data_IF_943068481402
#
_entry.id   IF_943068481402
#
_cell.length_a   1.000
_cell.length_b   1.000
_cell.length_c   1.000
_cell.angle_alpha   90.00
_cell.angle_beta   90.00
_cell.angle_gamma   90.00
#
_symmetry.space_group_name_H-M   'P 1'
#
loop_
_entity.id
_entity.type
_entity.pdbx_description
1 polymer ?
#
# COMPACT_ATOMS: atom_id res chain seq x y z
N UNK A 1 14.97 -36.14 -72.68
CA UNK A 1 14.40 -36.95 -71.73
C UNK A 1 14.66 -35.68 -70.34
N UNK A 2 14.02 -34.72 -70.31
CA UNK A 2 14.09 -33.38 -69.47
C UNK A 2 13.30 -33.67 -68.16
N UNK A 3 14.30 -34.08 -67.18
CA UNK A 3 13.25 -34.22 -65.49
C UNK A 3 13.25 -32.87 -65.49
N UNK A 4 12.15 -32.29 -65.32
CA UNK A 4 11.75 -30.72 -64.46
C UNK A 4 11.48 -31.13 -62.91
N UNK A 5 12.48 -30.58 -62.01
CA UNK A 5 12.54 -30.63 -60.98
C UNK A 5 11.63 -29.39 -60.33
N UNK A 6 10.62 -29.36 -59.49
CA UNK A 6 9.63 -28.46 -58.99
C UNK A 6 10.50 -28.30 -57.87
N UNK A 7 10.87 -26.97 -57.62
CA UNK A 7 10.87 -26.09 -56.21
C UNK A 7 9.88 -26.08 -55.37
N UNK A 8 9.31 -26.22 -54.16
CA UNK A 8 8.00 -26.04 -53.27
C UNK A 8 8.62 -25.04 -53.00
N UNK A 9 8.10 -23.70 -53.08
CA UNK A 9 9.10 -22.72 -51.76
C UNK A 9 7.79 -22.72 -50.97
N UNK A 10 8.18 -23.12 -49.42
CA UNK A 10 7.54 -23.00 -48.37
C UNK A 10 7.46 -21.52 -48.37
N UNK A 11 6.35 -21.15 -47.95
CA UNK A 11 5.54 -19.95 -47.05
C UNK A 11 5.46 -20.19 -45.62
N UNK A 12 6.99 -19.61 -45.21
CA UNK A 12 6.62 -19.32 -43.27
C UNK A 12 5.48 -17.84 -43.49
N UNK A 13 4.64 -18.58 -42.91
CA UNK A 13 3.74 -17.22 -42.50
C UNK A 13 4.24 -17.06 -40.62
N UNK A 14 4.93 -16.38 -40.97
CA UNK A 14 5.16 -15.86 -39.60
C UNK A 14 4.14 -15.16 -38.81
N UNK A 15 3.51 -15.76 -37.49
CA UNK A 15 2.24 -15.07 -36.82
C UNK A 15 2.96 -14.06 -36.27
N UNK A 16 2.71 -13.05 -36.81
CA UNK A 16 3.10 -11.22 -36.33
C UNK A 16 1.91 -11.67 -34.65
N UNK A 17 2.25 -11.63 -34.09
CA UNK A 17 1.51 -10.99 -32.53
C UNK A 17 0.95 -9.79 -33.20
N UNK A 18 -0.60 -9.99 -33.04
CA UNK A 18 -0.97 -8.22 -32.92
C UNK A 18 -0.53 -7.51 -31.79
N UNK A 19 0.12 -6.87 -31.88
CA UNK A 19 0.31 -6.13 -30.30
C UNK A 19 -1.41 -5.22 -30.43
N UNK A 20 -1.74 -5.65 -29.18
CA UNK A 20 -2.96 -4.44 -29.40
C UNK A 20 -2.65 -3.34 -29.08
N UNK A 21 -3.25 -2.58 -29.58
CA UNK A 21 -3.42 -1.01 -29.91
C UNK A 21 -3.81 -0.69 -28.49
N UNK A 22 -2.82 0.61 -27.94
CA UNK A 22 -3.11 1.15 -26.55
C UNK A 22 -3.85 1.79 -26.45
N UNK A 23 -5.14 1.48 -25.07
CA UNK A 23 -6.44 2.24 -25.36
C UNK A 23 -6.29 3.49 -25.07
N UNK A 24 -7.27 4.41 -25.65
CA UNK A 24 -7.54 5.42 -26.07
C UNK A 24 -7.05 6.79 -24.77
N UNK A 25 -6.91 5.96 -23.67
CA UNK A 25 -6.96 7.18 -22.92
C UNK A 25 -5.12 6.57 -21.61
N UNK A 26 -5.04 5.68 -22.67
CA UNK A 26 -3.31 5.49 -21.68
C UNK A 26 -2.96 6.70 -21.22
N UNK A 27 -2.21 6.96 -20.46
CA UNK A 27 -1.75 7.62 -19.62
C UNK A 27 0.38 7.30 -19.82
N UNK A 28 1.22 7.96 -20.09
CA UNK A 28 2.54 7.54 -20.26
C UNK A 28 3.08 8.03 -19.54
N UNK A 29 4.29 7.86 -18.74
CA UNK A 29 5.61 8.49 -18.71
C UNK A 29 6.36 9.30 -18.69
N UNK A 30 6.52 9.86 -18.71
CA UNK A 30 8.10 10.92 -19.25
C UNK A 30 9.04 9.88 -20.36
N UNK A 31 9.55 8.67 -19.89
CA UNK A 31 10.21 8.08 -20.51
C UNK A 31 9.04 7.53 -21.61
N UNK A 32 7.77 7.49 -21.89
CA UNK A 32 6.97 7.03 -23.30
C UNK A 32 6.82 5.49 -22.27
N UNK A 33 6.73 5.06 -21.30
CA UNK A 33 6.40 3.86 -21.01
C UNK A 33 4.52 4.05 -20.46
N UNK A 34 3.95 2.86 -20.56
CA UNK A 34 2.32 2.92 -19.68
C UNK A 34 2.55 3.29 -18.25
N UNK A 35 2.05 4.88 -17.69
CA UNK A 35 1.86 4.50 -16.39
C UNK A 35 1.32 3.01 -15.96
N UNK A 36 1.17 2.58 -14.98
CA UNK A 36 0.37 1.39 -14.60
C UNK A 36 -0.80 2.12 -14.09
N UNK A 37 -2.20 1.40 -14.43
CA UNK A 37 -3.10 2.13 -14.01
C UNK A 37 -3.21 1.74 -12.70
N UNK A 38 -3.86 2.13 -11.55
CA UNK A 38 -3.82 1.75 -10.15
C UNK A 38 -5.17 0.43 -10.34
N UNK A 39 -4.74 -0.08 -9.52
CA UNK A 39 -6.08 -1.25 -9.10
C UNK A 39 -7.17 -0.72 -8.98
N UNK A 40 -8.35 -1.71 -9.21
CA UNK A 40 -9.96 -0.73 -9.21
C UNK A 40 -9.89 -0.60 -7.56
N UNK A 41 -9.46 -1.15 -6.85
CA UNK A 41 -9.28 -1.31 -5.45
C UNK A 41 -8.55 -0.22 -4.98
N UNK A 42 -7.98 0.32 -5.37
CA UNK A 42 -7.06 1.94 -4.99
C UNK A 42 -7.46 3.43 -6.20
N UNK A 43 -8.57 2.84 -6.61
CA UNK A 43 -8.74 4.21 -7.46
C UNK A 43 -8.94 5.51 -6.67
N UNK A 44 -9.41 5.41 -5.70
CA UNK A 44 -9.48 6.39 -4.55
C UNK A 44 -8.72 6.91 -3.84
N UNK A 45 -7.02 5.95 -3.87
CA UNK A 45 -6.10 6.58 -3.66
C UNK A 45 -5.98 8.11 -4.20
N UNK A 46 -5.59 9.28 -3.37
CA UNK A 46 -5.23 10.22 -3.49
C UNK A 46 -3.70 10.53 -3.57
N UNK A 47 -2.63 10.37 -4.90
CA UNK A 47 -1.30 10.77 -4.57
C UNK A 47 -1.47 12.10 -4.68
N UNK A 48 -0.53 12.83 -4.10
CA UNK A 48 -0.50 14.08 -3.92
C UNK A 48 1.34 14.83 -4.86
N UNK A 49 0.75 15.81 -5.45
CA UNK A 49 1.88 16.39 -6.13
C UNK A 49 3.37 16.40 -5.48
N UNK A 50 2.90 17.14 -4.76
CA UNK A 50 4.21 17.55 -3.54
C UNK A 50 3.76 17.35 -2.25
N UNK A 51 4.51 16.21 -1.56
CA UNK A 51 4.46 15.89 0.05
C UNK A 51 4.83 17.03 0.15
N UNK A 52 3.40 16.30 1.78
CA UNK A 52 3.50 17.29 2.79
C UNK A 52 3.70 16.57 4.14
N UNK A 53 3.89 17.36 5.02
CA UNK A 53 4.27 16.77 7.07
C UNK A 53 3.28 15.70 7.38
N UNK A 54 3.69 15.12 8.06
CA UNK A 54 3.07 14.06 8.63
C UNK A 54 3.79 14.04 10.23
N UNK A 55 2.46 13.92 11.41
CA UNK A 55 3.72 13.18 12.63
C UNK A 55 4.14 12.11 12.23
N UNK A 56 5.72 12.57 12.48
CA UNK A 56 6.44 11.02 12.99
C UNK A 56 6.26 10.25 14.09
N UNK A 57 6.37 11.21 15.59
CA UNK A 57 6.30 10.83 16.71
C UNK A 57 5.10 10.95 18.02
N UNK A 58 5.54 10.77 18.56
CA UNK A 58 4.03 10.92 19.79
C UNK A 58 3.28 9.87 20.09
N UNK A 59 3.51 8.50 19.32
CA UNK A 59 2.92 7.16 19.55
C UNK A 59 3.09 6.68 20.50
N UNK A 60 2.98 6.02 20.81
CA UNK A 60 3.33 4.42 21.84
C UNK A 60 2.39 2.85 21.34
N UNK A 61 3.33 1.75 21.59
CA UNK A 61 2.31 0.50 21.63
C UNK A 61 2.06 0.00 22.71
N UNK A 62 1.16 -1.09 22.82
CA UNK A 62 0.36 -0.98 23.92
C UNK A 62 0.63 -1.86 25.01
N UNK A 63 1.70 -1.99 25.16
CA UNK A 63 2.85 -1.73 26.34
C UNK A 63 2.88 -0.18 26.91
N UNK A 64 2.92 0.42 26.34
CA UNK A 64 3.00 2.03 26.21
C UNK A 64 4.93 2.98 26.40
N UNK A 65 5.24 1.87 25.30
CA UNK A 65 6.48 2.32 25.05
C UNK A 65 6.55 3.32 23.96
N UNK A 66 7.12 4.32 23.50
CA UNK A 66 7.60 5.27 22.75
C UNK A 66 7.62 4.85 21.40
N UNK A 67 6.81 4.97 21.03
CA UNK A 67 7.43 4.85 18.98
C UNK A 67 7.16 6.14 18.17
N UNK A 68 8.33 5.64 17.27
CA UNK A 68 8.01 6.50 16.35
C UNK A 68 8.18 6.21 14.66
N UNK A 69 7.82 6.97 13.59
CA UNK A 69 7.93 6.29 12.27
C UNK A 69 8.90 6.78 11.80
N UNK A 70 10.00 7.54 12.39
CA UNK A 70 11.19 7.38 11.74
C UNK A 70 12.03 6.82 11.91
N UNK A 71 12.07 5.57 12.35
CA UNK A 71 12.60 4.35 12.77
C UNK A 71 12.63 3.53 11.32
N UNK A 72 11.49 4.26 10.45
CA UNK A 72 11.22 3.43 9.07
C UNK A 72 11.88 4.23 8.11
N UNK A 73 12.91 4.84 8.25
CA UNK A 73 13.84 5.94 6.96
C UNK A 73 14.26 4.90 5.82
N UNK A 74 13.84 5.52 4.96
CA UNK A 74 14.50 4.60 3.26
C UNK A 74 13.29 3.32 3.14
N UNK A 75 12.47 3.68 3.76
CA UNK A 75 10.91 2.14 3.32
C UNK A 75 9.73 3.56 2.74
N UNK A 76 9.00 2.42 2.07
CA UNK A 76 7.68 3.35 1.82
C UNK A 76 6.98 2.78 3.22
N UNK A 77 6.40 3.48 3.68
CA UNK A 77 5.47 3.24 5.17
C UNK A 77 3.65 3.67 4.74
N UNK A 78 3.15 2.71 5.09
CA UNK A 78 1.92 2.53 4.69
C UNK A 78 1.25 2.62 6.35
N UNK A 79 0.60 3.81 6.93
CA UNK A 79 0.15 4.33 8.25
C UNK A 79 -1.41 3.89 7.97
N UNK A 80 -1.83 2.79 8.69
CA UNK A 80 -3.03 1.97 8.43
C UNK A 80 -3.55 2.91 10.48
N UNK A 81 -4.50 4.02 9.99
CA UNK A 81 -5.50 5.18 11.06
C UNK A 81 -6.15 4.48 11.20
N UNK A 82 -6.90 3.43 12.69
CA UNK A 82 -7.73 3.02 12.47
C UNK A 82 -8.70 2.82 14.03
N UNK A 83 -9.74 2.27 14.46
CA UNK A 83 -10.29 2.69 15.59
C UNK A 83 -10.94 1.10 16.13
N UNK A 84 -10.75 0.32 17.45
CA UNK A 84 -11.23 -0.81 17.42
C UNK A 84 -13.22 -0.47 17.75
N UNK A 85 -13.32 0.74 17.79
CA UNK A 85 -14.91 0.99 17.69
C UNK A 85 -15.58 0.89 15.97
N UNK A 86 -14.91 0.88 15.06
CA UNK A 86 -15.46 1.17 13.87
C UNK A 86 -15.54 0.03 13.27
N UNK A 87 -16.72 -0.59 12.81
CA UNK A 87 -17.60 -2.08 12.27
C UNK A 87 -16.21 -2.13 10.85
N UNK A 88 -16.15 -1.25 10.27
CA UNK A 88 -15.51 -1.12 8.99
C UNK A 88 -14.06 -1.54 9.40
N UNK A 89 -12.98 -0.88 10.09
CA UNK A 89 -11.82 -1.13 10.96
C UNK A 89 -11.88 -2.63 11.44
N UNK A 90 -12.81 -3.08 11.84
CA UNK A 90 -13.09 -4.26 12.58
C UNK A 90 -12.50 -5.15 11.67
N UNK A 91 -13.44 -4.94 10.30
CA UNK A 91 -13.38 -6.05 9.29
C UNK A 91 -12.33 -6.07 8.21
N UNK A 92 -11.49 -4.83 8.45
CA UNK A 92 -9.69 -4.76 7.55
C UNK A 92 -9.13 -5.24 8.48
N UNK A 93 -9.24 -5.35 10.07
CA UNK A 93 -7.95 -5.55 10.79
C UNK A 93 -7.06 -7.07 10.38
N UNK A 94 -8.11 -8.16 10.00
CA UNK A 94 -6.93 -9.89 9.94
C UNK A 94 -6.58 -9.19 8.59
N UNK A 95 -6.81 -8.50 7.56
CA UNK A 95 -6.15 -8.01 6.15
C UNK A 95 -4.59 -7.69 6.82
N UNK A 96 -5.07 -6.03 7.38
CA UNK A 96 -3.69 -5.37 7.92
C UNK A 96 -2.58 -6.56 8.80
N UNK A 97 -3.30 -7.35 9.41
CA UNK A 97 -2.61 -8.48 10.57
C UNK A 97 -1.82 -9.73 9.28
N UNK A 98 -2.53 -9.55 8.38
CA UNK A 98 -1.61 -10.36 7.03
C UNK A 98 -0.61 -9.63 6.34
N UNK A 99 -0.97 -8.48 5.86
CA UNK A 99 0.01 -7.56 5.47
C UNK A 99 1.20 -7.01 6.40
N UNK A 100 1.49 -6.86 7.37
CA UNK A 100 2.57 -6.96 8.77
C UNK A 100 3.22 -8.05 8.71
N UNK A 101 2.22 -9.42 8.39
CA UNK A 101 3.33 -10.72 8.44
C UNK A 101 3.99 -10.59 6.71
N UNK A 102 3.40 -10.07 6.28
CA UNK A 102 4.25 -10.26 4.54
C UNK A 102 5.06 -9.05 4.41
N UNK A 103 5.01 -7.89 5.21
CA UNK A 103 5.90 -6.62 4.37
C UNK A 103 6.50 -6.19 5.86
N UNK A 104 6.46 -6.70 7.15
CA UNK A 104 7.20 -6.05 8.16
C UNK A 104 8.23 -7.02 8.37
N UNK A 105 9.66 -7.27 7.31
CA UNK A 105 10.19 -8.02 7.10
C UNK A 105 11.60 -7.25 6.90
N UNK A 106 12.87 -7.44 7.80
CA UNK A 106 13.88 -6.33 7.51
C UNK A 106 14.44 -6.57 6.41
N UNK A 107 14.31 -6.99 5.88
CA UNK A 107 14.77 -6.61 3.68
C UNK A 107 13.57 -5.79 2.93
N UNK A 108 12.33 -5.64 3.95
CA UNK A 108 11.33 -5.25 2.99
C UNK A 108 11.04 -3.66 2.62
N UNK A 109 11.25 -3.17 1.62
CA UNK A 109 11.44 -1.88 1.75
C UNK A 109 10.15 -1.07 1.75
N UNK A 110 9.40 -2.21 2.65
CA UNK A 110 7.78 -1.40 2.58
C UNK A 110 7.25 -1.46 4.23
N UNK A 111 6.70 -1.37 4.54
CA UNK A 111 6.07 -1.33 6.29
C UNK A 111 4.75 -0.97 6.81
N UNK A 112 4.33 -1.35 7.09
CA UNK A 112 2.73 -1.69 7.28
C UNK A 112 2.76 -1.10 8.77
N UNK A 113 2.51 -0.10 9.80
CA UNK A 113 2.00 0.32 10.71
C UNK A 113 0.71 0.99 10.69
N UNK A 114 -0.05 -0.11 11.87
CA UNK A 114 -1.15 0.10 12.69
C UNK A 114 -1.27 1.10 13.77
N UNK A 115 -2.06 2.32 13.57
CA UNK A 115 -2.13 3.17 14.85
C UNK A 115 -3.26 3.34 14.97
N UNK A 116 -4.15 3.04 16.37
CA UNK A 116 -5.19 3.37 16.73
C UNK A 116 -5.65 4.93 17.00
N UNK A 117 -6.75 5.58 16.97
CA UNK A 117 -7.16 6.70 17.49
C UNK A 117 -7.89 6.38 18.73
N UNK A 118 -8.06 4.85 19.18
CA UNK A 118 -8.66 4.70 20.54
C UNK A 118 -7.80 5.46 21.53
N UNK A 119 -9.27 6.50 22.39
CA UNK A 119 -9.21 7.14 23.44
C UNK A 119 -8.40 6.15 24.78
N UNK A 120 -8.60 4.96 24.86
CA UNK A 120 -8.05 3.82 25.71
C UNK A 120 -7.33 3.06 24.84
N UNK A 121 -5.69 2.60 25.12
CA UNK A 121 -5.57 1.88 23.80
C UNK A 121 -6.01 0.19 25.16
N UNK A 122 -6.79 -0.12 26.18
CA UNK A 122 -7.09 -1.50 26.65
C UNK A 122 -7.99 -1.40 25.50
N UNK A 123 -8.96 -1.01 24.90
CA UNK A 123 -9.87 -0.95 23.90
C UNK A 123 -9.57 -2.06 22.74
N UNK A 124 -8.34 -1.31 22.92
CA UNK A 124 -7.32 -2.23 21.17
C UNK A 124 -7.00 -3.55 21.97
N UNK A 125 -6.23 -3.80 23.19
CA UNK A 125 -5.98 -4.79 23.27
C UNK A 125 -7.37 -6.04 23.57
N UNK A 126 -8.29 -5.84 24.14
CA UNK A 126 -9.14 -6.65 23.83
C UNK A 126 -9.87 -6.76 22.92
N UNK A 127 -9.91 -5.62 21.86
CA UNK A 127 -10.40 -6.04 20.27
C UNK A 127 -9.47 -7.57 19.87
N UNK A 128 -8.05 -7.05 19.93
CA UNK A 128 -6.97 -7.38 19.35
C UNK A 128 -7.44 -9.30 20.04
N UNK A 129 -7.46 -9.57 21.15
CA UNK A 129 -7.81 -10.60 21.96
C UNK A 129 -9.34 -11.19 21.94
N UNK A 130 -10.11 -10.57 21.60
CA UNK A 130 -11.56 -11.02 21.32
C UNK A 130 -11.66 -11.80 19.86
N UNK A 131 -11.05 -11.04 18.97
CA UNK A 131 -11.24 -11.38 17.60
C UNK A 131 -10.16 -12.08 17.08
N UNK A 132 -9.07 -12.47 17.84
CA UNK A 132 -8.26 -13.97 17.69
C UNK A 132 -7.07 -13.05 16.81
N UNK A 133 -6.94 -11.93 16.46
CA UNK A 133 -5.89 -11.43 15.82
C UNK A 133 -4.82 -12.52 15.23
N UNK A 134 -4.17 -12.63 14.42
CA UNK A 134 -2.61 -13.44 14.87
C UNK A 134 -1.57 -12.42 15.77
N UNK A 135 -0.75 -13.45 16.21
CA UNK A 135 0.53 -12.51 17.38
C UNK A 135 0.86 -11.58 16.18
N UNK A 136 1.11 -11.57 14.84
CA UNK A 136 2.02 -10.73 14.05
C UNK A 136 1.45 -9.75 13.91
N UNK A 137 -0.08 -9.19 14.20
CA UNK A 137 -0.54 -7.85 14.38
C UNK A 137 -0.38 -7.14 15.44
N UNK A 138 0.90 -6.26 15.20
CA UNK A 138 0.74 -5.04 15.82
C UNK A 138 0.12 -3.65 15.84
N UNK A 139 -0.44 -3.03 16.84
CA UNK A 139 -0.83 -1.47 16.67
C UNK A 139 0.01 -0.74 17.91
N UNK A 140 0.31 0.26 17.11
CA UNK A 140 0.47 1.49 18.16
C UNK A 140 -1.00 2.25 18.38
N UNK A 141 -0.55 2.75 19.29
CA UNK A 141 -2.12 3.93 19.69
C UNK A 141 -1.90 5.44 19.34
N UNK A 142 -2.59 6.41 19.72
CA UNK A 142 -2.05 7.90 19.34
C UNK A 142 -2.63 8.74 20.46
N UNK A 143 -1.64 8.97 21.86
CA UNK A 143 -2.89 9.14 22.77
C UNK A 143 -2.65 10.27 22.76
N UNK A 144 -1.96 11.29 22.19
CA UNK A 144 -2.52 13.03 22.63
C UNK A 144 -2.90 13.18 21.22
N UNK A 145 -3.86 12.18 20.27
CA UNK A 145 -4.82 12.40 19.08
C UNK A 145 -3.97 13.36 17.95
N UNK A 146 -2.80 13.43 17.98
CA UNK A 146 -1.88 14.12 17.17
C UNK A 146 -2.27 13.89 15.57
N UNK A 147 -2.62 12.70 15.53
CA UNK A 147 -3.60 12.36 13.72
C UNK A 147 -4.68 13.17 13.28
N UNK A 148 -5.85 12.70 14.00
CA UNK A 148 -6.73 14.05 14.26
C UNK A 148 -6.58 15.17 14.09
N UNK A 149 -6.09 15.47 14.41
CA UNK A 149 -5.77 17.09 14.90
C UNK A 149 -5.04 17.42 13.80
N UNK A 150 -4.81 16.80 12.81
CA UNK A 150 -3.25 17.12 11.81
C UNK A 150 -3.95 16.53 10.54
N UNK A 151 -4.70 15.43 10.37
CA UNK A 151 -5.08 14.81 9.45
C UNK A 151 -6.72 14.64 8.90
N UNK A 152 -6.78 14.15 7.82
CA UNK A 152 -8.39 14.35 7.51
C UNK A 152 -8.58 12.79 8.24
N UNK A 153 -8.35 12.77 9.44
CA UNK A 153 -9.01 10.85 10.11
C UNK A 153 -10.62 11.15 10.62
N UNK A 154 -11.51 11.71 9.65
CA UNK A 154 -12.66 11.97 9.83
C UNK A 154 -13.91 10.09 9.57
N UNK A 155 -13.24 9.34 8.51
CA UNK A 155 -12.95 8.39 7.84
C UNK A 155 -12.25 7.56 8.50
N UNK A 156 -13.10 6.37 9.21
CA UNK A 156 -12.17 5.37 9.37
C UNK A 156 -12.26 3.86 8.05
N UNK A 157 -11.18 2.95 8.15
CA UNK A 157 -9.71 3.26 8.52
C UNK A 157 -9.36 4.36 7.35
N UNK A 158 -8.39 5.08 7.53
CA UNK A 158 -7.54 5.97 7.08
C UNK A 158 -6.03 4.98 6.57
N UNK A 159 -5.78 5.22 5.19
CA UNK A 159 -4.29 4.48 5.05
C UNK A 159 -3.64 6.23 4.27
N UNK A 160 -2.42 6.07 5.29
CA UNK A 160 -1.47 7.14 4.86
C UNK A 160 -0.29 6.84 4.13
N UNK A 161 0.33 7.11 3.00
CA UNK A 161 1.45 6.50 2.63
C UNK A 161 2.63 7.88 2.54
N UNK A 162 3.78 7.37 3.52
CA UNK A 162 4.96 8.33 3.88
C UNK A 162 5.92 7.66 2.46
N UNK A 163 6.82 8.53 2.09
CA UNK A 163 8.36 8.39 1.35
C UNK A 163 9.41 7.88 2.54
N UNK A 164 10.80 7.14 1.84
CA UNK A 164 11.33 7.45 2.50
C UNK A 164 12.06 8.26 3.70
N UNK A 165 11.70 9.35 3.67
CA UNK A 165 11.69 10.68 4.56
C UNK A 165 10.85 10.93 5.46
N UNK A 166 9.67 10.26 5.20
CA UNK A 166 8.47 10.00 6.52
C UNK A 166 7.61 11.35 5.87
N UNK A 167 7.66 11.98 4.64
CA UNK A 167 7.03 12.47 4.21
C UNK A 167 5.44 12.08 3.62
N UNK A 168 4.86 12.66 3.95
CA UNK A 168 3.12 12.10 3.29
C UNK A 168 2.96 12.40 1.74
N UNK A 169 2.66 11.09 0.67
CA UNK A 169 3.21 11.52 -0.45
C UNK A 169 1.63 11.15 -1.35
N UNK A 170 0.54 10.27 -0.42
CA UNK A 170 -0.90 10.10 -0.37
C UNK A 170 -1.36 9.40 0.18
N UNK A 171 -2.96 9.21 0.25
CA UNK A 171 -3.89 8.99 1.36
C UNK A 171 -5.24 8.04 0.53
N UNK A 172 -5.53 7.06 0.87
CA UNK A 172 -7.25 7.18 1.08
C UNK A 172 -8.13 6.42 2.38
N UNK A 173 -8.98 6.99 2.40
CA UNK A 173 -10.06 6.86 3.75
C UNK A 173 -10.82 5.67 2.83
N UNK A 174 -11.72 5.29 4.30
CA UNK A 174 -13.00 4.62 3.99
C UNK A 174 -12.12 3.20 4.02
N UNK A 175 -13.13 2.00 3.85
CA UNK A 175 -12.76 0.50 3.45
C UNK A 175 -12.26 0.01 1.82
N UNK A 176 -10.94 -0.50 1.95
CA UNK A 176 -10.48 -0.61 0.55
C UNK A 176 -10.34 -1.90 0.71
N UNK A 177 -10.67 -2.57 -0.23
CA UNK A 177 -10.55 -4.41 -0.91
C UNK A 177 -9.46 -4.09 -0.68
N UNK A 178 -8.19 -4.83 -0.05
CA UNK A 178 -6.86 -4.50 0.12
C UNK A 178 -6.53 -6.30 -0.60
N UNK A 179 -7.69 -7.20 -0.42
CA UNK A 179 -7.71 -8.55 -0.89
C UNK A 179 -7.11 -9.06 -2.58
N UNK A 180 -8.00 -7.46 -3.74
CA UNK A 180 -7.53 -7.38 -4.80
C UNK A 180 -5.57 -8.30 -5.20
N UNK A 181 -5.41 -8.70 -5.80
CA UNK A 181 -4.01 -9.72 -6.44
C UNK A 181 -3.66 -8.11 -7.04
N UNK A 182 -3.96 -7.52 -7.27
CA UNK A 182 -3.25 -6.70 -7.79
C UNK A 182 -2.49 -5.12 -6.99
N UNK A 183 -2.88 -5.21 -5.51
CA UNK A 183 -1.98 -4.78 -4.67
C UNK A 183 -1.03 -4.66 -4.17
N UNK A 184 -0.67 -5.69 -4.32
CA UNK A 184 0.68 -6.19 -3.81
C UNK A 184 1.91 -5.00 -4.87
N UNK A 185 1.49 -6.21 -6.22
CA UNK A 185 1.82 -4.94 -7.40
C UNK A 185 2.06 -3.39 -7.58
N UNK A 186 1.19 -3.33 -7.07
CA UNK A 186 0.70 -1.54 -6.83
C UNK A 186 1.84 -1.08 -5.57
N UNK A 187 2.01 -1.63 -4.32
CA UNK A 187 2.60 -1.35 -3.30
C UNK A 187 4.09 -1.49 -4.02
N UNK A 188 4.70 -2.19 -4.89
CA UNK A 188 5.98 -2.64 -5.26
C UNK A 188 6.07 -1.07 -6.06
N UNK A 189 5.03 -0.62 -6.71
CA UNK A 189 5.43 0.26 -7.95
C UNK A 189 5.53 1.64 -6.84
N UNK A 190 4.41 1.57 -5.64
CA UNK A 190 4.74 3.08 -5.00
C UNK A 190 6.12 2.93 -4.37
N UNK A 191 6.90 1.47 -3.86
CA UNK A 191 7.83 1.47 -3.35
C UNK A 191 9.11 1.77 -4.29
N UNK A 192 9.14 1.68 -5.28
CA UNK A 192 10.11 1.95 -6.67
C UNK A 192 9.88 3.62 -6.98
N UNK A 193 9.09 4.21 -6.86
CA UNK A 193 8.92 5.77 -6.28
C UNK A 193 9.12 6.31 -5.41
N UNK A 194 9.05 6.15 -4.29
CA UNK A 194 8.90 6.54 -3.06
C UNK A 194 10.05 6.18 -1.81
N UNK A 195 10.27 4.59 -1.82
CA UNK A 195 11.74 4.18 -1.17
C UNK A 195 12.73 4.45 -1.61
N UNK A 196 13.55 4.84 -0.53
CA UNK A 196 14.90 5.86 -1.00
C UNK A 196 15.55 4.13 -1.48
N UNK A 197 16.20 4.30 -2.98
CA UNK A 197 17.07 3.24 -3.20
C UNK A 197 18.59 3.15 -2.05
N UNK A 198 18.86 2.27 -2.19
CA UNK A 198 20.23 1.88 -1.46
C UNK A 198 21.10 1.46 -2.92
#
# INVERSE_FOLDING_TARGET
>A
MFKKALIALAFVVGAQSAAALPAFNQKFEKNGQPIAEKPMVARDFIEFRTARGFPLDGFKDLAGNPQSLSQFKDKLVIVDVWGSWSATCQRSAPLMAKFQAEYNKPESRIRFVSISIDKNPKRVTRFVQRTKLPETFASWYDPDHVIPATLPADVLPGFFVLDGHGHLVGFVRGFVDWSDPAVPAYFEKLADKYAVRK
#
